data_IF_319544109693
#
_entry.id   IF_319544109693
#
_cell.length_a   1.000
_cell.length_b   1.000
_cell.length_c   1.000
_cell.angle_alpha   90.00
_cell.angle_beta   90.00
_cell.angle_gamma   90.00
#
_symmetry.space_group_name_H-M   'P 1'
#
loop_
_entity.id
_entity.type
_entity.pdbx_description
1 polymer ?
#
# COMPACT_ATOMS: atom_id res chain seq x y z
N UNK A 1 -4.53 -7.45 -4.85
CA UNK A 1 -5.02 -6.78 -5.90
C UNK A 1 -4.31 -7.07 -7.10
N UNK A 2 -3.23 -6.97 -7.30
CA UNK A 2 -2.93 -6.84 -8.60
C UNK A 2 -2.61 -8.27 -9.31
N UNK A 3 -2.55 -9.50 -8.69
CA UNK A 3 -2.94 -10.73 -9.04
C UNK A 3 -3.72 -11.26 -8.85
N UNK A 4 -5.28 -10.41 -8.14
CA UNK A 4 -6.73 -11.10 -8.04
C UNK A 4 -7.07 -9.94 -9.78
N UNK A 5 -6.48 -8.66 -10.08
CA UNK A 5 -6.81 -8.19 -11.18
C UNK A 5 -6.32 -9.13 -12.73
N UNK A 6 -5.18 -9.64 -12.40
CA UNK A 6 -4.61 -10.70 -13.56
C UNK A 6 -5.44 -11.72 -13.57
N UNK A 7 -5.71 -12.47 -12.81
CA UNK A 7 -6.66 -13.54 -12.39
C UNK A 7 -7.52 -13.60 -13.04
N UNK A 8 -8.69 -12.12 -12.97
CA UNK A 8 -9.88 -11.98 -13.26
C UNK A 8 -10.10 -12.02 -14.91
N UNK A 9 -8.84 -11.53 -15.47
CA UNK A 9 -8.88 -11.11 -16.88
C UNK A 9 -8.37 -12.20 -17.82
N UNK A 10 -7.87 -13.36 -16.39
CA UNK A 10 -7.56 -14.51 -17.46
C UNK A 10 -8.64 -15.40 -17.04
N UNK A 11 -9.40 -15.44 -16.11
CA UNK A 11 -11.07 -15.76 -16.16
C UNK A 11 -12.06 -15.34 -16.77
N UNK A 12 -11.72 -14.12 -17.55
CA UNK A 12 -12.00 -13.85 -19.33
C UNK A 12 -11.68 -13.93 -20.28
N UNK A 13 -10.91 -14.68 -20.55
CA UNK A 13 -10.32 -14.75 -21.52
C UNK A 13 -9.36 -13.54 -22.37
N UNK A 14 -9.10 -12.61 -21.34
CA UNK A 14 -8.14 -11.22 -21.35
C UNK A 14 -6.51 -11.70 -21.27
N UNK A 15 -5.68 -11.45 -22.33
CA UNK A 15 -4.85 -11.95 -22.24
C UNK A 15 -4.14 -10.45 -21.78
N UNK A 16 -2.74 -10.56 -20.96
CA UNK A 16 -2.16 -9.38 -20.72
C UNK A 16 -0.61 -9.91 -21.00
N UNK A 17 -0.22 -8.45 -21.29
CA UNK A 17 1.45 -8.19 -21.88
C UNK A 17 1.77 -6.94 -21.25
N UNK A 18 3.10 -7.18 -20.44
CA UNK A 18 3.89 -5.61 -19.84
C UNK A 18 4.72 -5.73 -21.22
N UNK A 19 4.74 -4.35 -21.95
CA UNK A 19 5.93 -3.94 -23.05
C UNK A 19 7.18 -3.72 -22.70
N UNK A 20 6.86 -2.89 -21.23
CA UNK A 20 8.03 -2.29 -20.47
C UNK A 20 9.40 -3.52 -19.72
N UNK A 21 8.20 -4.34 -18.87
CA UNK A 21 8.68 -5.51 -18.59
C UNK A 21 9.06 -7.09 -19.30
N UNK A 22 8.79 -6.70 -20.84
CA UNK A 22 8.47 -7.91 -21.22
C UNK A 22 7.88 -9.04 -20.66
N UNK A 23 6.88 -9.08 -19.85
CA UNK A 23 6.06 -9.89 -19.01
C UNK A 23 4.85 -10.63 -20.05
N UNK A 24 4.75 -11.68 -20.28
CA UNK A 24 3.57 -12.02 -21.36
C UNK A 24 2.84 -13.38 -20.22
N UNK A 25 1.60 -13.23 -20.17
CA UNK A 25 1.09 -13.72 -19.48
C UNK A 25 0.10 -14.96 -20.09
N UNK A 26 0.65 -14.91 -21.11
CA UNK A 26 -0.05 -16.02 -22.50
C UNK A 26 0.61 -17.38 -22.07
N UNK A 27 2.19 -17.05 -21.47
CA UNK A 27 3.05 -18.38 -21.46
C UNK A 27 2.98 -18.75 -20.31
N UNK A 28 3.29 -20.37 -19.95
CA UNK A 28 3.17 -20.15 -18.36
C UNK A 28 5.01 -19.81 -18.03
N UNK A 29 5.76 -19.46 -18.35
CA UNK A 29 6.88 -18.97 -18.06
C UNK A 29 6.55 -17.40 -17.47
N UNK A 30 6.00 -16.75 -18.46
CA UNK A 30 5.19 -15.13 -18.23
C UNK A 30 4.49 -15.13 -16.81
N UNK A 31 3.76 -16.11 -16.90
CA UNK A 31 2.76 -16.13 -15.99
C UNK A 31 3.33 -16.54 -14.33
N UNK A 32 4.73 -17.16 -14.41
CA UNK A 32 5.20 -17.69 -13.25
C UNK A 32 6.09 -16.02 -12.90
N UNK A 33 6.98 -15.48 -13.64
CA UNK A 33 7.56 -14.12 -13.68
C UNK A 33 6.80 -13.22 -13.16
N UNK A 34 5.34 -12.87 -13.68
CA UNK A 34 4.24 -12.09 -12.85
C UNK A 34 3.89 -12.35 -11.79
N UNK A 35 3.79 -13.94 -11.39
CA UNK A 35 3.39 -13.67 -9.79
C UNK A 35 4.59 -13.69 -9.21
N UNK A 36 5.39 -14.06 -9.24
CA UNK A 36 7.18 -13.55 -8.31
C UNK A 36 7.28 -12.18 -8.62
N UNK A 37 7.04 -11.52 -9.59
CA UNK A 37 7.16 -9.88 -9.53
C UNK A 37 6.04 -8.93 -8.22
N UNK A 38 4.81 -9.81 -8.61
CA UNK A 38 3.77 -9.38 -7.72
C UNK A 38 3.49 -9.88 -6.42
N UNK A 39 4.40 -10.93 -6.30
CA UNK A 39 4.83 -11.27 -4.67
C UNK A 39 5.66 -10.18 -4.17
N UNK A 40 6.81 -9.93 -5.03
CA UNK A 40 7.68 -9.05 -4.35
C UNK A 40 7.44 -7.68 -4.04
N UNK A 41 6.44 -7.06 -5.13
CA UNK A 41 5.89 -5.97 -5.23
C UNK A 41 4.88 -5.85 -3.43
N UNK A 42 4.30 -7.11 -3.49
CA UNK A 42 3.53 -6.91 -1.61
C UNK A 42 4.64 -6.88 -0.64
N UNK A 43 5.58 -7.90 -0.69
CA UNK A 43 6.79 -7.86 0.27
C UNK A 43 7.43 -6.69 0.74
N UNK A 44 7.86 -5.79 -0.51
CA UNK A 44 8.10 -4.45 -0.48
C UNK A 44 7.27 -3.48 0.25
N UNK A 45 5.59 -3.59 -0.12
CA UNK A 45 4.60 -2.61 0.70
C UNK A 45 4.68 -2.92 2.27
N UNK A 46 4.55 -3.71 2.84
CA UNK A 46 4.83 -4.79 3.55
C UNK A 46 5.92 -4.25 4.59
N UNK A 47 6.92 -4.63 4.33
CA UNK A 47 8.41 -4.01 4.47
C UNK A 47 7.91 -2.42 4.65
N UNK A 48 7.92 -1.26 3.82
CA UNK A 48 7.39 0.12 3.82
C UNK A 48 6.95 0.52 5.03
N UNK A 49 5.42 -0.69 5.24
CA UNK A 49 4.89 -0.36 6.48
C UNK A 49 4.80 -0.40 7.53
N UNK A 50 6.36 -2.14 7.61
CA UNK A 50 6.52 -1.86 8.93
C UNK A 50 7.39 -1.31 9.29
N UNK A 51 8.44 -0.70 8.56
CA UNK A 51 9.35 0.80 8.68
C UNK A 51 8.47 1.69 9.23
N UNK A 52 7.62 2.54 8.68
CA UNK A 52 6.80 3.62 8.50
C UNK A 52 6.34 3.08 10.15
N UNK A 53 5.65 2.17 10.73
CA UNK A 53 5.01 1.52 12.13
C UNK A 53 6.03 2.18 13.05
N UNK A 54 7.36 1.41 12.59
CA UNK A 54 8.64 1.62 13.76
C UNK A 54 9.14 2.73 13.74
N UNK A 55 9.38 3.94 12.70
CA UNK A 55 9.29 5.48 12.81
C UNK A 55 8.14 6.35 13.35
N UNK A 56 7.08 6.16 13.44
CA UNK A 56 6.01 6.18 14.26
C UNK A 56 5.87 6.16 15.83
N UNK A 57 6.17 4.78 15.96
CA UNK A 57 6.56 4.63 17.21
C UNK A 57 7.38 5.46 17.96
N UNK A 58 8.79 5.32 17.20
CA UNK A 58 9.53 6.29 17.75
C UNK A 58 9.87 7.87 17.88
N UNK A 59 8.83 8.42 17.03
CA UNK A 59 8.50 9.64 17.05
C UNK A 59 7.30 9.48 18.10
N UNK A 60 6.19 8.24 18.97
CA UNK A 60 5.44 8.87 19.77
C UNK A 60 6.10 9.28 21.40
N UNK A 61 7.44 8.26 20.96
CA UNK A 61 8.17 7.88 22.23
C UNK A 61 8.78 9.28 22.55
N UNK A 62 9.50 10.19 21.62
CA UNK A 62 10.02 11.07 21.72
C UNK A 62 8.95 12.62 21.59
N UNK A 63 7.94 12.47 22.32
CA UNK A 63 6.61 13.21 22.57
C UNK A 63 5.79 13.95 21.12
N UNK A 64 6.01 13.36 19.78
CA UNK A 64 5.43 13.37 18.84
C UNK A 64 3.82 12.69 18.96
N UNK A 65 2.65 13.82 18.86
CA UNK A 65 1.56 13.07 18.62
C UNK A 65 1.45 12.28 17.01
N UNK A 66 1.35 13.41 16.49
CA UNK A 66 1.49 13.25 15.10
C UNK A 66 -0.60 13.64 14.89
N UNK A 67 -0.88 13.66 13.77
CA UNK A 67 -2.28 13.81 13.16
C UNK A 67 -2.38 15.01 12.98
N UNK A 68 -3.96 15.30 12.67
CA UNK A 68 -4.11 17.05 12.08
C UNK A 68 -4.19 17.91 13.61
N UNK A 69 -3.58 18.69 13.84
CA UNK A 69 -3.52 19.99 14.39
C UNK A 69 -5.29 20.21 15.16
N UNK A 70 -5.70 20.35 16.48
CA UNK A 70 -6.90 20.67 16.82
C UNK A 70 -7.01 22.48 16.66
N UNK A 71 -8.29 22.77 15.56
CA UNK A 71 -8.74 24.44 15.99
C UNK A 71 -9.06 24.59 17.10
N UNK A 72 -9.15 23.79 17.88
CA UNK A 72 -10.25 24.33 18.96
C UNK A 72 -9.21 24.57 20.12
N UNK A 73 -8.90 25.62 20.67
CA UNK A 73 -7.82 26.44 21.52
C UNK A 73 -8.48 26.08 22.90
N UNK A 74 -7.78 25.92 23.96
CA UNK A 74 -8.59 25.83 25.68
C UNK A 74 -9.42 26.99 25.63
N UNK A 75 -9.33 28.21 24.89
CA UNK A 75 -10.73 29.09 24.94
C UNK A 75 -12.06 28.55 24.29
N UNK A 76 -11.28 28.27 22.68
CA UNK A 76 -12.99 28.11 21.89
C UNK A 76 -13.11 27.15 22.81
N UNK A 77 -12.41 25.93 23.06
CA UNK A 77 -13.14 24.97 23.77
C UNK A 77 -14.51 25.35 25.15
N UNK A 78 -13.80 26.20 26.12
CA UNK A 78 -14.47 26.69 27.00
C UNK A 78 -15.73 27.57 26.29
N UNK A 79 -15.42 28.46 25.39
CA UNK A 79 -17.07 29.26 24.88
C UNK A 79 -18.07 28.20 24.59
N UNK A 80 -17.86 27.19 23.71
CA UNK A 80 -18.37 25.89 22.95
C UNK A 80 -19.15 25.07 24.08
N UNK A 81 -18.59 25.02 25.11
CA UNK A 81 -19.50 24.17 26.57
C UNK A 81 -20.28 25.02 27.25
N UNK A 82 -20.45 26.53 26.99
CA UNK A 82 -21.17 27.02 27.71
C UNK A 82 -22.52 27.27 26.94
#
# INVERSE_FOLDING_TARGET
>A
HLVEVIEDLDKRGIEFRSLTESIDTTTPGGRLVFHMAAAFAQFERDLIRERTRAGLAAARSQGRLGGRPSLMTPERLKTARA
#
